data_IF_669288435053
#
_entry.id   IF_669288435053
#
_cell.length_a   1.000
_cell.length_b   1.000
_cell.length_c   1.000
_cell.angle_alpha   90.00
_cell.angle_beta   90.00
_cell.angle_gamma   90.00
#
_symmetry.space_group_name_H-M   'P 1'
#
loop_
_entity.id
_entity.type
_entity.pdbx_description
1 polymer ?
#
# COMPACT_ATOMS: atom_id res chain seq x y z
N UNK A 1 28.72 5.24 -21.33
CA UNK A 1 27.75 5.55 -19.40
C UNK A 1 27.06 5.17 -19.54
N UNK A 2 26.73 4.29 -18.43
CA UNK A 2 25.63 3.53 -18.34
C UNK A 2 25.04 4.49 -16.86
N UNK A 3 24.13 5.21 -16.83
CA UNK A 3 23.55 5.91 -15.70
C UNK A 3 23.11 5.26 -14.61
N UNK A 4 23.85 5.26 -13.78
CA UNK A 4 24.18 4.89 -12.12
C UNK A 4 23.02 5.68 -11.49
N UNK A 5 21.66 5.10 -12.00
CA UNK A 5 20.19 5.73 -11.37
C UNK A 5 20.62 5.05 -10.01
N UNK A 6 21.27 5.66 -9.03
CA UNK A 6 20.89 5.17 -7.69
C UNK A 6 19.46 4.81 -7.35
N UNK A 7 19.15 3.95 -7.19
CA UNK A 7 17.70 3.65 -7.05
C UNK A 7 17.67 3.75 -5.22
N UNK A 8 17.43 4.87 -5.16
CA UNK A 8 17.14 5.09 -3.41
C UNK A 8 16.07 4.56 -2.51
N UNK A 9 15.81 3.84 -3.08
CA UNK A 9 14.89 2.85 -2.47
C UNK A 9 15.38 1.83 -1.36
N UNK A 10 14.31 1.79 -0.10
CA UNK A 10 14.84 1.25 0.86
C UNK A 10 13.61 0.70 1.76
N UNK A 11 13.71 -0.41 2.41
CA UNK A 11 12.87 -1.09 3.04
C UNK A 11 13.43 -1.54 4.56
N UNK A 12 13.01 -0.67 5.70
CA UNK A 12 13.01 -0.94 6.93
C UNK A 12 12.98 -2.19 7.66
N UNK A 13 13.66 -3.20 8.08
CA UNK A 13 13.39 -4.23 8.70
C UNK A 13 12.06 -3.87 9.82
N UNK A 14 12.50 -2.99 10.67
CA UNK A 14 11.22 -2.69 11.45
C UNK A 14 9.47 -2.71 10.83
N UNK A 15 9.89 -2.30 9.44
CA UNK A 15 8.49 -1.80 9.15
C UNK A 15 7.81 -3.17 8.98
N UNK A 16 9.08 -4.28 8.36
CA UNK A 16 8.61 -5.96 8.03
C UNK A 16 8.26 -6.70 9.76
N UNK A 17 9.03 -6.38 10.49
CA UNK A 17 8.65 -6.95 12.11
C UNK A 17 6.83 -6.34 12.45
N UNK A 18 6.66 -5.12 12.28
CA UNK A 18 4.99 -4.63 12.11
C UNK A 18 4.43 -4.67 11.65
N UNK A 19 4.64 -5.47 9.75
CA UNK A 19 3.55 -5.81 9.71
C UNK A 19 2.85 -7.82 9.64
N UNK A 20 4.32 -7.97 10.30
CA UNK A 20 4.03 -9.52 10.87
C UNK A 20 3.37 -9.21 12.08
N UNK A 21 4.08 -8.47 13.25
CA UNK A 21 3.14 -8.02 14.71
C UNK A 21 1.67 -8.15 14.12
N UNK A 22 1.37 -7.29 12.99
CA UNK A 22 0.13 -6.40 12.98
C UNK A 22 -1.17 -7.80 12.28
N UNK A 23 -0.49 -9.05 11.56
CA UNK A 23 -1.04 -10.02 10.86
C UNK A 23 -0.90 -9.69 9.61
N UNK A 24 -0.37 -8.64 9.19
CA UNK A 24 -0.46 -8.25 7.71
C UNK A 24 0.10 -9.04 6.73
N UNK A 25 1.56 -9.49 7.27
CA UNK A 25 2.55 -10.08 6.46
C UNK A 25 2.50 -11.79 7.20
N UNK A 26 2.83 -12.43 6.66
CA UNK A 26 2.83 -13.72 7.26
C UNK A 26 4.69 -13.63 7.19
N UNK A 27 4.85 -14.79 8.35
CA UNK A 27 6.71 -15.10 8.92
C UNK A 27 6.86 -15.69 7.56
N UNK A 28 6.61 -16.79 6.62
CA UNK A 28 7.09 -17.57 6.49
C UNK A 28 7.20 -16.44 4.96
N UNK A 29 6.85 -15.79 4.14
CA UNK A 29 6.93 -15.02 3.32
C UNK A 29 7.91 -13.97 3.43
N UNK A 30 9.26 -13.95 2.48
CA UNK A 30 10.09 -12.50 2.85
C UNK A 30 9.83 -11.66 1.70
N UNK A 31 10.55 -10.34 1.26
CA UNK A 31 10.41 -9.64 1.03
C UNK A 31 11.56 -10.02 -0.21
N UNK A 32 11.52 -9.74 -1.81
CA UNK A 32 12.24 -9.82 -2.52
C UNK A 32 13.14 -8.63 -2.19
N UNK A 33 14.45 -8.63 -2.25
CA UNK A 33 15.58 -7.81 -2.06
C UNK A 33 16.37 -7.80 -3.32
N UNK A 34 16.05 -8.22 -3.86
CA UNK A 34 16.93 -8.39 -5.48
C UNK A 34 16.77 -7.20 -6.30
N UNK A 35 17.49 -6.29 -6.49
CA UNK A 35 17.79 -4.66 -7.16
C UNK A 35 17.98 -4.74 -8.92
N UNK A 36 17.89 -6.40 -9.23
CA UNK A 36 18.18 -6.46 -10.90
C UNK A 36 16.82 -6.38 -11.37
N UNK A 37 16.83 -6.00 -12.73
CA UNK A 37 15.34 -6.27 -13.68
C UNK A 37 14.99 -7.45 -13.58
N UNK A 38 13.58 -7.36 -13.43
CA UNK A 38 12.86 -6.68 -13.20
C UNK A 38 12.90 -5.99 -11.75
N UNK A 39 13.00 -4.63 -11.67
CA UNK A 39 13.06 -4.24 -9.83
C UNK A 39 12.04 -4.27 -9.14
N UNK A 40 12.03 -5.98 -8.29
CA UNK A 40 11.37 -6.47 -7.65
C UNK A 40 11.55 -6.32 -5.48
N UNK A 41 12.69 -5.40 -6.36
CA UNK A 41 12.73 -4.96 -4.35
C UNK A 41 11.90 -4.40 -3.56
N UNK A 42 11.85 -4.75 -2.43
CA UNK A 42 10.51 -4.71 -1.41
C UNK A 42 9.59 -5.25 -1.65
N UNK A 43 9.33 -6.59 -3.25
CA UNK A 43 7.87 -6.64 -3.36
C UNK A 43 7.83 -7.80 -2.42
N UNK A 44 6.54 -7.76 -1.73
CA UNK A 44 6.27 -9.31 -1.62
C UNK A 44 4.75 -10.01 -2.21
N UNK A 45 4.95 -11.07 -2.64
CA UNK A 45 3.87 -11.76 -3.70
C UNK A 45 3.80 -13.17 -2.87
N UNK A 46 2.49 -13.94 -3.11
CA UNK A 46 2.84 -15.43 -3.31
C UNK A 46 1.89 -15.88 -4.10
N UNK A 47 1.93 -15.97 -5.21
CA UNK A 47 1.26 -16.47 -6.18
C UNK A 47 0.10 -16.19 -6.13
N UNK A 48 -1.07 -14.90 -5.94
CA UNK A 48 -2.07 -14.68 -5.85
C UNK A 48 -3.03 -15.24 -4.57
N UNK A 49 -2.28 -16.06 -3.50
CA UNK A 49 -2.40 -16.31 -2.19
C UNK A 49 -2.24 -14.94 -1.46
N UNK A 50 -3.24 -15.12 0.01
CA UNK A 50 -2.58 -14.43 1.41
C UNK A 50 -1.69 -14.17 1.45
N UNK A 51 -1.42 -12.87 1.61
CA UNK A 51 0.37 -12.46 2.05
C UNK A 51 0.12 -12.35 3.58
N UNK A 52 -1.48 -11.88 4.37
CA UNK A 52 -1.14 -11.17 5.35
C UNK A 52 -1.51 -12.89 6.30
N UNK A 53 -1.35 -12.98 7.04
CA UNK A 53 -2.09 -14.22 8.29
C UNK A 53 -3.59 -14.14 8.59
N UNK A 54 -4.11 -12.95 8.09
CA UNK A 54 -5.61 -12.63 8.59
C UNK A 54 -6.20 -12.60 7.53
N UNK A 55 -7.77 -12.93 7.24
CA UNK A 55 -8.72 -12.84 6.56
C UNK A 55 -9.56 -11.93 6.88
N UNK A 56 -10.23 -10.68 6.25
CA UNK A 56 -10.73 -9.69 6.71
C UNK A 56 -12.38 -9.90 6.38
N UNK A 57 -13.03 -9.38 6.76
CA UNK A 57 -14.93 -10.06 6.45
C UNK A 57 -15.44 -8.53 5.70
N UNK A 58 -14.93 -7.52 5.88
CA UNK A 58 -14.90 -6.33 5.10
C UNK A 58 -13.81 -5.62 4.36
N UNK A 59 -13.90 -4.67 3.78
CA UNK A 59 -13.09 -3.86 2.62
C UNK A 59 -12.27 -2.83 4.02
N UNK A 60 -13.34 -2.74 4.51
CA UNK A 60 -13.29 -1.29 5.63
C UNK A 60 -12.77 -1.69 6.78
N UNK A 61 -12.79 -2.99 7.15
CA UNK A 61 -11.84 -2.97 8.36
C UNK A 61 -10.19 -3.78 8.20
N UNK A 62 -10.06 -4.23 7.08
CA UNK A 62 -8.55 -3.89 6.01
C UNK A 62 -8.28 -2.82 5.94
N UNK A 63 -8.90 -2.18 5.31
CA UNK A 63 -8.36 -0.64 5.25
C UNK A 63 -8.06 0.05 6.58
N UNK A 64 -8.41 0.18 7.66
CA UNK A 64 -8.58 0.68 8.59
C UNK A 64 -7.21 0.01 9.42
N UNK A 65 -7.07 -1.63 9.29
CA UNK A 65 -5.52 -2.08 9.54
C UNK A 65 -4.23 -1.32 9.04
N UNK A 66 -4.71 -1.44 7.60
CA UNK A 66 -3.60 -0.69 6.76
C UNK A 66 -3.17 0.65 7.08
N UNK A 67 -4.17 1.42 7.65
CA UNK A 67 -3.77 3.04 7.97
C UNK A 67 -2.97 2.85 9.57
N UNK A 68 -3.56 1.87 10.34
CA UNK A 68 -2.99 1.84 11.65
C UNK A 68 -1.27 1.78 11.51
N UNK A 69 -0.94 1.08 10.74
CA UNK A 69 0.24 0.64 10.30
C UNK A 69 0.96 1.69 9.70
N UNK A 70 0.25 2.33 8.49
CA UNK A 70 1.00 3.30 8.19
C UNK A 70 1.43 4.80 8.86
N UNK A 71 0.48 4.79 9.93
CA UNK A 71 0.59 6.11 11.04
C UNK A 71 1.30 5.47 11.63
N UNK A 72 1.41 4.37 12.36
CA UNK A 72 2.57 3.47 13.26
C UNK A 72 4.08 4.36 12.67
N UNK A 73 4.46 3.52 11.14
CA UNK A 73 5.41 3.86 10.56
C UNK A 73 5.44 5.16 9.74
N UNK A 74 4.90 6.34 10.44
CA UNK A 74 5.11 7.65 10.14
C UNK A 74 4.81 7.57 8.63
N UNK A 75 4.01 6.94 8.18
CA UNK A 75 3.16 7.74 6.79
C UNK A 75 2.26 7.95 6.54
N UNK A 76 1.51 8.39 5.69
CA UNK A 76 -0.10 7.78 5.09
C UNK A 76 -0.26 7.23 3.93
N UNK A 77 -1.58 6.38 3.66
CA UNK A 77 -1.85 6.12 2.69
C UNK A 77 -3.43 7.09 1.84
N UNK A 78 -2.91 6.59 0.68
CA UNK A 78 -4.18 7.21 -0.24
C UNK A 78 -4.89 5.77 -0.59
N UNK A 79 -5.80 5.89 -1.69
CA UNK A 79 -6.57 4.73 -2.19
C UNK A 79 -5.98 5.27 -4.02
N UNK A 80 -5.06 3.94 -4.13
CA UNK A 80 -4.76 4.20 -5.84
C UNK A 80 -5.33 3.74 -6.67
N UNK A 81 -5.97 2.85 -6.39
CA UNK A 81 -7.33 2.39 -7.20
C UNK A 81 -7.80 1.62 -6.75
N UNK A 82 -9.42 1.20 -6.99
CA UNK A 82 -10.43 0.87 -6.05
C UNK A 82 -11.30 0.07 -7.27
N UNK A 83 -11.93 -1.07 -7.10
CA UNK A 83 -13.07 -1.64 -8.04
C UNK A 83 -13.70 -2.40 -7.55
N UNK A 84 -15.25 -2.66 -7.70
CA UNK A 84 -16.25 -3.65 -6.78
C UNK A 84 -17.53 -3.69 -8.12
N UNK A 85 -17.20 -5.10 -7.78
CA UNK A 85 -18.75 -5.69 -8.63
C UNK A 85 -19.29 -6.33 -7.77
N UNK A 86 -20.69 -5.50 -8.03
CA UNK A 86 -21.54 -5.97 -6.64
C UNK A 86 -22.02 -7.26 -6.96
N UNK A 87 -22.68 -7.50 -8.67
CA UNK A 87 -23.40 -9.01 -8.22
C UNK A 87 -22.51 -10.13 -8.58
N UNK A 88 -21.07 -10.03 -8.65
CA UNK A 88 -19.93 -10.77 -8.72
C UNK A 88 -19.80 -10.94 -7.29
N UNK A 89 -19.73 -10.50 -6.17
CA UNK A 89 -19.13 -9.52 -5.03
C UNK A 89 -17.28 -10.27 -5.05
N UNK A 90 -17.02 -9.17 -5.91
CA UNK A 90 -15.43 -9.08 -6.34
C UNK A 90 -15.14 -7.90 -6.35
N UNK A 91 -13.94 -7.63 -5.71
CA UNK A 91 -13.36 -6.27 -5.51
C UNK A 91 -11.84 -6.30 -5.32
N UNK A 92 -11.29 -4.89 -6.35
CA UNK A 92 -9.87 -4.81 -6.09
C UNK A 92 -9.32 -3.68 -5.70
N UNK A 93 -8.60 -3.31 -5.05
CA UNK A 93 -7.79 -2.00 -4.38
C UNK A 93 -5.94 -2.00 -4.37
N UNK A 94 -5.89 -0.81 -4.40
CA UNK A 94 -4.69 -0.43 -4.25
C UNK A 94 -4.49 0.56 -3.14
N UNK A 95 -3.80 0.03 -1.94
CA UNK A 95 -3.50 1.49 -1.51
C UNK A 95 -1.64 1.51 -1.60
N UNK A 96 -1.66 2.96 -1.43
CA UNK A 96 -0.19 3.47 -1.79
C UNK A 96 0.49 4.57 -0.65
N UNK A 97 1.54 4.69 -0.42
CA UNK A 97 2.60 5.53 0.23
C UNK A 97 1.65 6.90 -0.26
N UNK A 98 0.81 8.20 0.58
CA UNK A 98 0.44 9.47 0.01
C UNK A 98 1.88 10.63 0.63
N UNK A 99 2.62 11.19 -0.59
CA UNK A 99 3.16 12.18 -0.46
C UNK A 99 2.76 13.00 0.34
N UNK A 100 3.22 13.76 1.00
CA UNK A 100 2.54 15.05 1.99
C UNK A 100 3.20 16.34 1.51
N UNK A 101 2.11 17.50 1.26
CA UNK A 101 2.61 18.65 1.58
C UNK A 101 4.19 18.70 2.13
N UNK A 102 5.34 18.93 1.93
CA UNK A 102 6.44 19.42 2.69
C UNK A 102 7.26 18.21 3.01
N UNK A 103 7.20 17.31 2.02
CA UNK A 103 7.97 15.86 2.46
C UNK A 103 9.10 16.05 0.67
N UNK A 104 10.10 15.87 1.24
CA UNK A 104 11.01 15.64 0.15
C UNK A 104 11.44 14.26 -0.14
N UNK A 105 11.40 14.45 -1.48
CA UNK A 105 11.71 13.19 -2.54
C UNK A 105 13.28 12.55 -1.41
N UNK A 106 13.92 11.16 -1.84
CA UNK A 106 15.45 11.15 -1.56
C UNK A 106 15.83 11.45 -2.74
N UNK A 107 15.25 11.39 -3.87
CA UNK A 107 16.03 11.70 -5.20
C UNK A 107 15.13 12.89 -6.27
N UNK A 108 16.02 14.24 -6.41
CA UNK A 108 15.29 14.84 -7.09
C UNK A 108 15.46 14.41 -8.18
N UNK A 109 14.77 14.42 -9.36
CA UNK A 109 14.56 13.56 -10.52
C UNK A 109 13.00 12.62 -10.72
N UNK A 110 12.13 12.64 -11.81
CA UNK A 110 11.29 11.55 -12.45
C UNK A 110 12.06 10.68 -12.50
N UNK A 111 11.88 9.85 -11.54
CA UNK A 111 12.16 8.06 -12.01
C UNK A 111 10.79 7.58 -11.17
N UNK A 112 10.23 6.86 -11.93
CA UNK A 112 9.12 5.71 -11.81
C UNK A 112 9.98 4.59 -10.74
N UNK A 113 9.87 5.37 -9.71
CA UNK A 113 9.78 4.31 -8.16
C UNK A 113 8.36 4.34 -7.92
N UNK A 114 8.19 2.77 -8.04
CA UNK A 114 7.14 2.58 -7.05
C UNK A 114 7.31 2.56 -5.48
N UNK A 115 6.41 3.55 -5.21
CA UNK A 115 6.24 4.24 -4.00
C UNK A 115 5.43 2.34 -3.11
N UNK A 116 5.96 2.62 -1.70
CA UNK A 116 5.23 1.22 -0.83
C UNK A 116 3.62 1.13 -1.23
N UNK A 117 3.54 0.42 -2.06
CA UNK A 117 1.54 -0.08 -2.03
C UNK A 117 1.48 -1.54 -1.09
N UNK A 118 0.19 -1.50 -1.50
CA UNK A 118 -0.57 -2.80 -0.75
C UNK A 118 -1.55 -2.85 -1.78
N UNK A 119 -1.69 -3.77 -2.55
CA UNK A 119 -2.83 -4.68 -3.12
C UNK A 119 -3.49 -5.53 -2.94
N UNK A 120 -4.78 -5.36 -2.43
CA UNK A 120 -5.93 -6.35 -2.02
C UNK A 120 -6.89 -6.39 -2.84
N UNK A 121 -7.50 -8.05 -2.54
CA UNK A 121 -8.55 -8.62 -3.70
C UNK A 121 -9.68 -9.08 -2.71
N UNK A 122 -11.05 -8.48 -2.95
CA UNK A 122 -11.96 -9.19 -2.29
C UNK A 122 -12.57 -10.36 -2.74
N UNK A 123 -13.39 -11.76 -2.87
CA UNK A 123 -13.95 -12.45 -3.24
C UNK A 123 -15.12 -12.89 -1.96
N UNK A 124 -16.27 -12.97 -2.12
CA UNK A 124 -17.41 -12.98 -1.56
C UNK A 124 -17.50 -12.78 -0.25
N UNK A 125 -16.98 -11.71 0.04
CA UNK A 125 -17.21 -10.84 1.65
C UNK A 125 -15.80 -11.22 2.06
N UNK A 126 -14.98 -11.93 1.62
CA UNK A 126 -13.88 -11.93 2.30
C UNK A 126 -12.35 -11.21 1.52
N UNK A 127 -11.55 -10.40 2.40
CA UNK A 127 -10.18 -9.78 1.70
C UNK A 127 -9.37 -9.91 2.08
N UNK A 128 -8.19 -10.50 1.18
CA UNK A 128 -7.27 -10.72 1.39
C UNK A 128 -5.95 -9.84 0.74
N UNK A 129 -5.03 -9.51 1.49
CA UNK A 129 -3.82 -8.73 0.65
C UNK A 129 -2.87 -9.52 -0.07
N UNK A 130 -2.74 -9.81 -1.18
CA UNK A 130 -2.16 -10.13 -2.30
C UNK A 130 -0.82 -9.93 -2.87
N UNK A 131 -0.64 -8.50 -2.49
CA UNK A 131 0.96 -7.82 -3.11
C UNK A 131 0.76 -7.31 -2.32
N UNK A 132 2.60 -6.63 -1.72
CA UNK A 132 3.10 -5.33 -1.29
C UNK A 132 4.49 -5.32 -2.14
N UNK A 133 4.36 -3.64 -2.44
CA UNK A 133 5.88 -3.35 -2.44
C UNK A 133 6.12 -2.41 -0.86
N UNK A 134 7.09 -2.66 -0.40
CA UNK A 134 7.49 -2.40 0.65
C UNK A 134 8.61 -1.03 0.86
N UNK A 135 9.34 -0.84 -0.43
CA UNK A 135 9.93 0.23 -0.39
C UNK A 135 9.57 1.44 -0.46
N UNK A 136 10.78 2.14 0.41
CA UNK A 136 9.85 3.78 0.17
C UNK A 136 10.99 4.40 -0.49
N UNK A 137 10.62 5.68 -0.76
CA UNK A 137 11.66 6.55 -1.29
C UNK A 137 11.59 8.42 -1.07
N UNK A 138 11.16 8.38 0.18
CA UNK A 138 10.96 9.35 1.00
C UNK A 138 11.15 8.60 2.49
N UNK A 139 11.63 9.82 3.29
CA UNK A 139 11.77 9.91 4.50
C UNK A 139 10.32 9.80 5.27
N UNK A 140 10.09 8.55 6.02
CA UNK A 140 9.51 8.52 7.37
C UNK A 140 8.79 9.41 8.12
N UNK A 141 7.84 9.60 8.81
CA UNK A 141 7.61 10.46 10.00
C UNK A 141 7.98 12.24 9.30
N UNK A 142 8.73 12.64 8.47
CA UNK A 142 8.71 14.04 8.11
C UNK A 142 7.37 14.72 7.19
N UNK A 143 7.21 15.84 8.16
CA UNK A 143 5.86 16.50 7.93
C UNK A 143 4.66 15.55 8.81
N UNK A 144 4.50 15.09 9.90
CA UNK A 144 3.77 14.60 10.28
C UNK A 144 4.03 14.97 12.09
N UNK A 145 2.45 15.74 12.02
CA UNK A 145 1.72 16.41 13.56
C UNK A 145 1.24 15.04 13.97
N UNK A 146 0.44 15.16 15.14
CA UNK A 146 -0.28 14.55 16.04
C UNK A 146 -1.51 15.08 15.27
N UNK A 147 -2.12 16.24 15.08
CA UNK A 147 -3.14 16.31 14.38
C UNK A 147 -3.32 16.26 12.57
N UNK A 148 -2.10 15.27 11.70
CA UNK A 148 -1.85 14.92 10.17
C UNK A 148 -3.11 13.98 10.55
N UNK A 149 -3.45 13.39 11.44
CA UNK A 149 -4.64 12.07 11.36
C UNK A 149 -6.08 12.59 11.40
N UNK A 150 -6.65 13.26 10.71
CA UNK A 150 -7.90 13.71 10.74
C UNK A 150 -8.63 11.95 10.85
N UNK A 151 -9.66 12.18 11.76
CA UNK A 151 -10.50 10.90 11.43
C UNK A 151 -11.81 11.25 10.54
N UNK A 152 -11.07 11.56 9.45
CA UNK A 152 -11.73 11.36 7.92
C UNK A 152 -12.19 10.21 7.16
N UNK A 153 -13.33 9.86 7.04
CA UNK A 153 -13.71 8.59 6.17
C UNK A 153 -12.93 9.58 5.09
N UNK A 154 -12.30 8.65 4.21
CA UNK A 154 -12.06 9.66 2.83
C UNK A 154 -13.38 9.10 1.84
N UNK A 155 -13.39 10.30 1.58
CA UNK A 155 -14.76 9.91 0.50
C UNK A 155 -14.92 9.03 -0.15
N UNK A 156 -15.90 8.02 0.22
CA UNK A 156 -16.49 7.20 -0.72
C UNK A 156 -16.63 8.20 -2.14
N UNK A 157 -15.63 8.30 -3.52
CA UNK A 157 -16.23 8.84 -4.65
C UNK A 157 -17.15 8.13 -5.26
N UNK A 158 -17.95 7.64 -4.51
CA UNK A 158 -19.44 7.33 -5.08
C UNK A 158 -20.14 8.71 -5.41
N UNK A 159 -20.16 9.39 -5.79
CA UNK A 159 -20.79 10.33 -6.47
C UNK A 159 -19.93 10.92 -7.99
N UNK A 160 -20.00 10.16 -9.08
CA UNK A 160 -21.47 10.44 -9.87
C UNK A 160 -21.15 9.27 -10.99
N UNK A 161 -22.38 8.14 -10.74
CA UNK A 161 -22.72 7.25 -12.00
C UNK A 161 -24.17 7.94 -12.01
N UNK A 162 -24.05 9.19 -12.82
CA UNK A 162 -25.18 9.60 -13.42
C UNK A 162 -25.36 8.78 -14.68
N UNK A 163 -26.71 8.64 -14.13
CA UNK A 163 -27.63 7.32 -15.46
C UNK A 163 -28.16 8.49 -16.64
N UNK A 164 -27.58 8.20 -17.36
CA UNK A 164 -28.56 8.25 -18.84
C UNK A 164 -28.35 7.27 -19.60
N UNK A 165 -29.60 6.95 -19.65
CA UNK A 165 -30.96 6.54 -19.93
C UNK A 165 -30.60 8.05 -21.14
N UNK A 166 -30.15 8.09 -22.52
CA UNK A 166 -31.30 8.27 -23.32
C UNK A 166 -30.88 6.89 -24.23
#
# INVERSE_FOLDING_TARGET
MSDLSISTNFVESASIDELREMGLLRQDIEPLMDTQPPLTYGVVLNHGRNVSNVIFYTRSALQQRCRDFARRQGFSLRVASNSWRKAAKVGNAKYASKRLKGQQPLVVGNVEQRPFSITVYGLRDQWKITQMNLAHHHHLHAGFQEDTFVKGGLADDTISATSRTE
#
